data_IF_904809749593
#
_entry.id   IF_904809749593
#
_cell.length_a   1.000
_cell.length_b   1.000
_cell.length_c   1.000
_cell.angle_alpha   90.00
_cell.angle_beta   90.00
_cell.angle_gamma   90.00
#
_symmetry.space_group_name_H-M   'P 1'
#
loop_
_entity.id
_entity.type
_entity.pdbx_description
1 polymer ?
#
# COMPACT_ATOMS: atom_id res chain seq x y z
N UNK A 1 8.93 10.25 -1.86
CA UNK A 1 9.09 9.29 -1.55
C UNK A 1 9.04 8.07 -2.36
N UNK A 2 10.09 6.98 -0.85
CA UNK A 2 9.76 5.49 -1.56
C UNK A 2 9.02 5.20 -0.35
N UNK A 3 7.88 3.90 -0.42
CA UNK A 3 7.46 3.22 0.63
C UNK A 3 8.38 1.18 0.78
N UNK A 4 8.62 1.09 1.30
CA UNK A 4 9.12 -0.21 1.44
C UNK A 4 8.55 -1.13 2.57
N UNK A 5 7.66 -2.33 1.97
CA UNK A 5 7.29 -3.05 2.70
C UNK A 5 7.91 -3.84 3.38
N UNK A 6 7.06 -5.37 4.22
CA UNK A 6 7.33 -6.25 4.60
C UNK A 6 7.38 -6.26 5.99
N UNK A 7 7.15 -5.38 6.74
CA UNK A 7 6.60 -5.47 7.91
C UNK A 7 5.13 -5.43 8.46
N UNK A 8 4.82 -6.35 9.30
CA UNK A 8 3.85 -6.28 10.11
C UNK A 8 3.65 -5.84 11.13
N UNK A 9 2.13 -5.87 12.02
CA UNK A 9 1.47 -5.09 13.25
C UNK A 9 0.95 -7.02 13.80
N UNK A 10 1.47 -7.48 15.19
CA UNK A 10 0.03 -8.30 15.70
C UNK A 10 -0.93 -7.52 16.52
N UNK A 11 -1.74 -8.47 16.89
CA UNK A 11 -2.76 -8.23 17.91
C UNK A 11 -2.11 -7.45 19.33
N UNK A 12 -1.20 -8.15 19.66
CA UNK A 12 -0.35 -7.43 20.97
C UNK A 12 0.03 -6.24 20.84
N UNK A 13 0.74 -5.64 19.34
CA UNK A 13 1.32 -4.42 19.37
C UNK A 13 2.47 -4.59 18.91
N UNK A 14 2.96 -5.73 18.89
CA UNK A 14 3.93 -6.16 18.05
C UNK A 14 5.27 -5.77 16.74
N UNK A 15 5.91 -5.03 16.43
CA UNK A 15 6.55 -5.07 14.71
C UNK A 15 7.05 -6.51 14.73
N UNK A 16 6.76 -6.61 13.22
CA UNK A 16 7.28 -8.04 12.94
C UNK A 16 7.82 -8.19 11.56
N UNK A 17 9.03 -8.52 11.46
CA UNK A 17 9.43 -8.29 10.15
C UNK A 17 9.72 -9.46 8.81
N UNK A 18 8.38 -10.45 9.11
CA UNK A 18 8.04 -11.65 8.25
C UNK A 18 7.28 -11.07 7.05
N UNK A 19 6.77 -10.18 7.13
CA UNK A 19 5.88 -9.33 6.50
C UNK A 19 4.64 -10.26 5.84
N UNK A 20 4.36 -10.54 4.46
CA UNK A 20 3.37 -10.45 3.95
C UNK A 20 3.75 -12.42 3.44
N UNK A 21 5.01 -12.85 3.02
CA UNK A 21 5.30 -13.70 2.73
C UNK A 21 5.69 -14.90 4.14
N UNK A 22 5.55 -14.56 5.55
CA UNK A 22 6.04 -14.94 7.00
C UNK A 22 7.21 -15.49 6.74
N UNK A 23 8.45 -15.01 5.67
CA UNK A 23 9.73 -15.28 5.99
C UNK A 23 10.47 -13.96 7.10
N UNK A 24 10.49 -14.69 8.24
CA UNK A 24 11.50 -13.44 8.99
C UNK A 24 12.60 -13.40 9.10
N UNK A 25 12.77 -11.64 8.61
CA UNK A 25 14.53 -11.19 8.33
C UNK A 25 15.20 -10.60 9.42
N UNK A 26 16.29 -11.67 9.24
CA UNK A 26 17.19 -10.52 10.26
C UNK A 26 17.35 -8.82 10.48
N UNK A 27 16.99 -8.98 11.39
CA UNK A 27 16.76 -6.86 11.29
C UNK A 27 18.04 -6.47 11.29
N UNK A 28 18.86 -6.99 11.49
CA UNK A 28 20.56 -6.16 11.68
C UNK A 28 21.29 -6.55 10.27
N UNK A 29 20.96 -7.93 9.50
CA UNK A 29 21.62 -7.87 8.17
C UNK A 29 20.65 -7.35 7.08
N UNK A 30 19.30 -7.28 7.33
CA UNK A 30 18.11 -6.42 6.13
C UNK A 30 18.22 -5.83 6.32
N UNK A 31 17.50 -4.94 7.09
CA UNK A 31 17.44 -3.29 7.05
C UNK A 31 18.25 -3.06 7.63
N UNK A 32 19.00 -2.96 8.40
CA UNK A 32 20.30 -1.96 9.04
C UNK A 32 21.38 -1.60 7.37
N UNK A 33 22.02 -3.43 6.39
CA UNK A 33 22.63 -2.48 5.54
C UNK A 33 21.68 -2.07 4.43
N UNK A 34 20.44 -2.52 3.99
CA UNK A 34 19.46 -1.67 3.20
C UNK A 34 19.09 -0.11 3.57
N UNK A 35 18.75 -0.37 4.43
CA UNK A 35 18.76 1.22 5.07
C UNK A 35 20.10 2.10 4.90
N UNK A 36 21.09 1.87 5.30
CA UNK A 36 22.75 2.35 4.85
C UNK A 36 22.79 2.95 3.17
N UNK A 37 22.38 1.75 2.56
CA UNK A 37 22.70 1.95 1.37
C UNK A 37 21.09 2.68 0.49
N UNK A 38 20.41 3.04 1.19
CA UNK A 38 19.35 3.80 1.15
C UNK A 38 19.29 4.95 1.07
N UNK A 39 19.54 5.42 2.44
CA UNK A 39 19.58 6.53 2.44
C UNK A 39 21.32 7.58 2.10
N UNK A 40 22.54 6.45 1.56
CA UNK A 40 23.74 7.07 0.93
C UNK A 40 23.00 7.77 -0.37
N UNK A 41 21.65 6.75 -0.71
CA UNK A 41 21.86 7.49 -2.16
C UNK A 41 20.02 8.38 -2.47
N UNK A 42 19.43 8.29 -1.37
CA UNK A 42 18.16 9.36 -1.34
C UNK A 42 18.17 10.11 -0.85
N UNK A 43 19.35 10.53 0.30
CA UNK A 43 19.11 12.03 1.12
C UNK A 43 19.94 12.88 0.19
N UNK A 44 20.81 12.76 -0.72
CA UNK A 44 21.36 13.48 -1.49
C UNK A 44 20.40 14.27 -2.45
N UNK A 45 18.98 13.27 -3.12
CA UNK A 45 18.03 13.73 -4.14
C UNK A 45 16.62 14.34 -2.84
N UNK A 46 17.07 14.26 -1.52
CA UNK A 46 16.13 14.92 -1.15
C UNK A 46 14.85 13.60 -0.91
N UNK A 47 14.59 12.41 -1.03
CA UNK A 47 14.16 11.58 -1.34
C UNK A 47 13.61 11.24 0.57
N UNK A 48 11.78 11.46 0.80
CA UNK A 48 11.21 10.95 1.94
C UNK A 48 11.08 9.20 1.78
N UNK A 49 11.70 8.32 2.88
CA UNK A 49 12.01 6.89 2.59
C UNK A 49 10.92 6.77 3.75
N UNK A 50 9.86 5.87 3.40
CA UNK A 50 8.54 6.09 4.21
C UNK A 50 8.65 3.91 4.65
N UNK A 51 8.10 3.37 5.59
CA UNK A 51 8.15 1.62 5.80
C UNK A 51 6.95 1.84 5.84
N UNK A 52 6.35 0.90 5.06
CA UNK A 52 5.01 -0.10 5.02
C UNK A 52 4.71 -0.68 6.01
N UNK A 53 3.37 -0.96 7.11
CA UNK A 53 3.08 -1.63 8.19
C UNK A 53 2.02 -2.75 7.82
N UNK A 54 2.21 -3.56 7.31
CA UNK A 54 0.77 -4.56 7.43
C UNK A 54 0.14 -5.03 8.67
N UNK A 55 -1.28 -4.88 8.24
CA UNK A 55 -1.79 -5.75 9.07
C UNK A 55 -1.83 -7.14 9.36
N UNK A 56 -2.18 -7.09 10.60
CA UNK A 56 -2.62 -9.00 10.91
C UNK A 56 -3.29 -9.41 9.88
N UNK A 57 -2.90 -10.25 9.47
CA UNK A 57 -3.26 -11.56 8.51
C UNK A 57 -4.11 -12.83 9.15
N UNK A 58 -4.61 -13.16 8.02
CA UNK A 58 -5.33 -14.52 8.45
C UNK A 58 -6.41 -14.89 9.41
N UNK A 59 -7.08 -15.80 9.85
CA UNK A 59 -8.08 -16.08 10.22
C UNK A 59 -8.59 -14.76 11.37
N UNK A 60 -9.69 -14.54 11.30
CA UNK A 60 -9.85 -13.29 12.16
C UNK A 60 -8.95 -12.17 12.01
N UNK A 61 -9.18 -11.90 11.23
CA UNK A 61 -8.01 -10.68 10.64
C UNK A 61 -8.15 -8.94 11.58
N UNK A 62 -9.45 -9.00 10.95
CA UNK A 62 -10.08 -7.69 11.34
C UNK A 62 -9.90 -7.71 13.03
N UNK A 63 -10.37 -8.62 13.90
CA UNK A 63 -10.60 -8.98 15.43
C UNK A 63 -9.05 -8.60 15.90
N UNK A 64 -8.04 -9.15 15.57
CA UNK A 64 -6.94 -8.88 15.70
C UNK A 64 -6.53 -7.50 15.41
N UNK A 65 -6.47 -6.58 14.44
CA UNK A 65 -6.53 -5.84 14.10
C UNK A 65 -7.78 -4.77 15.35
N UNK A 66 -8.67 -4.66 15.47
CA UNK A 66 -9.58 -4.12 16.58
C UNK A 66 -8.90 -4.06 17.86
N UNK A 67 -8.16 -5.52 18.18
CA UNK A 67 -7.52 -5.81 19.42
C UNK A 67 -6.05 -4.80 19.76
N UNK A 68 -5.32 -4.67 18.74
CA UNK A 68 -4.62 -4.32 18.93
C UNK A 68 -4.44 -2.46 18.75
N UNK A 69 -5.59 -2.00 17.80
CA UNK A 69 -5.77 -0.23 18.13
C UNK A 69 -6.84 0.21 19.31
N UNK A 70 -7.44 -0.53 19.68
CA UNK A 70 -8.21 -0.35 20.69
C UNK A 70 -7.54 -0.44 22.02
N UNK A 71 -7.42 -1.84 22.73
CA UNK A 71 -6.57 -2.74 23.79
C UNK A 71 -5.22 -2.25 23.80
N UNK A 72 -4.25 -2.76 22.90
CA UNK A 72 -3.19 -2.76 22.78
C UNK A 72 -2.16 -1.53 22.30
N UNK A 73 -3.48 -0.10 21.74
CA UNK A 73 -2.55 1.16 21.29
C UNK A 73 -1.73 1.87 21.31
N UNK A 74 -1.02 2.17 22.60
CA UNK A 74 -0.20 2.55 23.30
C UNK A 74 1.15 1.87 22.93
N UNK A 75 0.84 0.38 23.41
CA UNK A 75 2.31 -0.15 22.80
C UNK A 75 2.45 -0.09 21.54
N UNK A 76 1.30 -0.45 20.56
CA UNK A 76 1.49 -0.51 18.75
C UNK A 76 2.51 0.78 18.74
N UNK A 77 1.27 1.88 18.75
CA UNK A 77 2.11 3.31 18.19
C UNK A 77 3.62 3.06 19.03
N UNK A 78 3.76 3.29 20.28
CA UNK A 78 5.22 2.63 20.74
C UNK A 78 6.33 1.89 19.93
N UNK A 79 5.65 0.79 19.16
CA UNK A 79 6.50 -0.04 18.90
C UNK A 79 6.71 0.44 17.37
N UNK A 80 6.01 1.15 16.54
CA UNK A 80 5.76 1.30 15.19
C UNK A 80 6.99 3.02 14.94
N UNK A 81 6.96 4.01 16.32
CA UNK A 81 7.53 5.31 16.07
C UNK A 81 8.80 4.08 16.06
N UNK A 82 8.94 3.34 17.78
CA UNK A 82 10.26 2.93 17.27
C UNK A 82 11.33 1.95 16.70
N UNK A 83 10.69 0.97 15.56
CA UNK A 83 10.91 0.65 14.77
C UNK A 83 11.52 2.04 13.64
N UNK A 84 10.37 3.03 13.23
CA UNK A 84 10.55 3.93 12.18
C UNK A 84 11.95 4.38 12.60
N UNK A 85 12.25 5.08 13.71
CA UNK A 85 13.18 5.85 14.67
C UNK A 85 14.89 4.98 14.74
N UNK A 86 14.68 3.46 14.42
CA UNK A 86 15.71 2.85 14.67
C UNK A 86 16.40 2.67 13.47
N UNK A 87 15.59 2.71 12.26
CA UNK A 87 16.17 2.95 10.77
C UNK A 87 16.46 4.10 10.29
N UNK A 88 15.77 5.21 10.86
CA UNK A 88 15.48 6.54 10.50
C UNK A 88 14.73 6.54 9.16
N UNK A 89 13.61 6.06 9.35
CA UNK A 89 12.27 6.17 8.18
C UNK A 89 11.41 7.61 8.84
N UNK A 90 11.30 8.14 7.39
CA UNK A 90 10.52 9.35 7.25
C UNK A 90 9.35 9.35 7.71
N UNK A 91 8.51 8.52 7.13
CA UNK A 91 7.41 8.16 7.72
C UNK A 91 6.73 6.96 7.70
N UNK A 92 5.71 6.70 8.65
CA UNK A 92 4.56 5.45 8.42
C UNK A 92 3.72 5.49 7.55
N UNK A 93 3.42 4.02 6.64
CA UNK A 93 2.22 4.31 5.80
C UNK A 93 2.01 2.72 6.29
N UNK A 94 0.37 2.78 6.66
CA UNK A 94 -0.47 1.89 7.55
C UNK A 94 -1.29 0.69 5.66
N UNK A 95 -1.09 0.12 5.85
CA UNK A 95 -2.06 -1.07 4.88
C UNK A 95 -3.01 -2.21 5.71
N UNK A 96 -3.99 -2.04 6.15
CA UNK A 96 -5.09 -2.48 6.56
C UNK A 96 -5.94 -3.16 5.74
N UNK A 97 -6.11 -4.23 5.04
CA UNK A 97 -7.05 -4.62 3.76
C UNK A 97 -7.80 -5.54 4.89
N UNK A 98 -9.04 -5.27 5.19
CA UNK A 98 -9.71 -3.44 5.24
C UNK A 98 -10.37 -3.44 6.16
N UNK A 99 -10.73 -2.33 6.94
CA UNK A 99 -11.99 -1.87 7.70
C UNK A 99 -13.14 -1.94 6.80
N UNK A 100 -13.98 -2.67 7.34
CA UNK A 100 -15.42 -2.71 6.71
C UNK A 100 -16.72 -1.91 7.33
N UNK A 101 -16.74 -2.36 8.98
CA UNK A 101 -17.79 -2.17 9.96
C UNK A 101 -17.56 -0.31 10.57
N UNK A 102 -18.88 -0.09 10.87
CA UNK A 102 -18.39 1.59 11.30
C UNK A 102 -17.67 1.71 12.43
N UNK A 103 -17.73 0.64 13.62
CA UNK A 103 -17.10 0.19 14.39
C UNK A 103 -15.18 0.49 14.57
N UNK A 104 -15.01 -0.16 12.99
CA UNK A 104 -13.85 -0.21 12.68
C UNK A 104 -13.13 1.03 12.28
N UNK A 105 -13.99 1.71 11.40
CA UNK A 105 -13.29 2.66 10.89
C UNK A 105 -13.30 4.01 11.96
N UNK A 106 -14.50 3.94 13.01
CA UNK A 106 -14.16 4.74 14.90
C UNK A 106 -12.96 4.53 15.46
N UNK A 107 -12.58 3.20 15.20
CA UNK A 107 -11.56 2.88 16.19
C UNK A 107 -10.37 3.46 15.69
N UNK A 108 -10.03 3.00 13.97
CA UNK A 108 -9.07 3.27 12.92
C UNK A 108 -9.08 5.01 13.12
N UNK A 109 -9.88 5.55 12.75
CA UNK A 109 -9.87 7.23 12.88
C UNK A 109 -8.92 7.28 14.17
N UNK A 110 -9.74 7.20 14.93
CA UNK A 110 -8.75 7.71 16.75
C UNK A 110 -7.54 7.15 16.96
N UNK A 111 -7.41 5.94 16.36
CA UNK A 111 -5.97 5.26 15.81
C UNK A 111 -5.20 6.35 15.25
N UNK A 112 -5.21 6.95 13.68
CA UNK A 112 -4.78 7.64 12.87
C UNK A 112 -4.58 8.85 13.84
N UNK A 113 -5.61 9.62 14.35
CA UNK A 113 -5.02 10.70 14.83
C UNK A 113 -3.81 10.76 16.08
N UNK A 114 -4.19 9.62 17.12
CA UNK A 114 -3.03 9.53 18.38
C UNK A 114 -1.69 9.04 17.83
N UNK A 115 -1.79 8.54 16.59
CA UNK A 115 -0.30 7.94 15.75
C UNK A 115 0.41 8.98 15.01
N UNK A 116 -0.56 9.87 14.63
CA UNK A 116 0.17 10.90 14.18
C UNK A 116 0.55 12.09 15.21
N UNK A 117 -0.48 12.83 15.95
CA UNK A 117 -0.34 13.47 17.11
C UNK A 117 1.24 12.85 17.47
N UNK A 118 1.80 11.50 18.33
CA UNK A 118 2.59 11.15 18.53
C UNK A 118 3.64 11.40 17.70
N UNK A 119 3.41 10.75 16.41
CA UNK A 119 5.10 11.50 15.51
C UNK A 119 5.42 12.13 15.26
N UNK A 120 4.73 13.43 15.71
CA UNK A 120 5.53 14.82 15.50
C UNK A 120 6.09 15.28 16.32
N UNK A 121 6.08 14.46 17.58
CA UNK A 121 6.91 14.62 18.91
C UNK A 121 7.88 13.84 19.35
N UNK A 122 7.61 12.59 18.63
CA UNK A 122 8.71 11.34 19.10
C UNK A 122 9.14 10.25 17.85
N UNK A 123 9.17 11.14 17.18
CA UNK A 123 9.84 11.02 15.32
C UNK A 123 10.68 11.40 15.51
N UNK A 124 12.12 10.77 14.80
CA UNK A 124 13.65 11.66 14.85
C UNK A 124 13.37 12.73 13.73
N UNK A 125 12.22 12.97 12.93
CA UNK A 125 12.06 14.21 12.17
C UNK A 125 11.08 15.37 12.49
N UNK A 126 10.77 14.45 13.70
CA UNK A 126 8.90 14.82 14.53
C UNK A 126 8.18 16.23 13.48
N UNK A 127 8.33 16.97 13.08
CA UNK A 127 6.85 17.86 12.27
C UNK A 127 6.85 17.65 10.83
N UNK A 128 8.30 16.85 10.57
CA UNK A 128 8.54 16.30 9.31
C UNK A 128 7.91 15.04 8.81
N UNK A 129 7.48 14.51 9.89
CA UNK A 129 6.83 12.89 9.66
C UNK A 129 6.20 12.53 9.11
N UNK A 130 5.94 11.41 8.01
CA UNK A 130 4.89 11.76 7.23
C UNK A 130 4.05 10.53 7.69
N UNK A 131 2.43 10.41 7.33
CA UNK A 131 1.95 9.56 7.53
C UNK A 131 1.02 8.95 6.52
N UNK A 132 0.69 7.77 5.93
CA UNK A 132 0.20 7.66 4.95
C UNK A 132 -0.61 6.22 5.45
N UNK A 133 -1.34 6.26 4.00
CA UNK A 133 -2.41 4.75 4.09
C UNK A 133 -2.64 4.00 2.82
N UNK A 134 -2.62 2.75 2.58
CA UNK A 134 -2.78 2.42 1.70
C UNK A 134 -4.61 2.00 1.54
N UNK A 135 -5.20 2.26 0.49
CA UNK A 135 -6.79 2.79 0.32
C UNK A 135 -6.87 1.98 -0.80
N UNK A 136 -8.27 1.08 -0.51
CA UNK A 136 -9.18 0.90 -1.45
C UNK A 136 -10.09 1.79 -2.16
N UNK A 137 -10.64 1.41 -3.08
CA UNK A 137 -11.91 2.05 -3.52
C UNK A 137 -13.25 2.14 -3.62
N UNK A 138 -13.33 1.97 -2.44
CA UNK A 138 -14.95 1.52 -1.58
C UNK A 138 -14.79 1.92 -0.63
N UNK A 139 -16.15 2.10 0.01
CA UNK A 139 -16.71 1.93 1.37
C UNK A 139 -15.87 2.78 2.32
N UNK A 140 -15.16 3.81 2.25
CA UNK A 140 -14.36 4.71 3.29
C UNK A 140 -15.02 5.10 3.98
N UNK A 141 -14.27 5.31 5.58
CA UNK A 141 -15.16 6.17 6.24
C UNK A 141 -14.45 6.89 7.17
N UNK A 142 -13.69 7.90 6.31
CA UNK A 142 -12.73 8.49 7.34
C UNK A 142 -13.31 9.69 7.38
N UNK A 143 -13.13 10.38 8.60
CA UNK A 143 -13.42 11.87 9.61
C UNK A 143 -12.49 12.56 8.91
N UNK A 144 -13.15 14.33 8.98
CA UNK A 144 -12.51 15.31 8.33
C UNK A 144 -11.04 15.25 8.96
N UNK A 145 -10.96 15.05 10.61
CA UNK A 145 -9.89 15.27 11.23
C UNK A 145 -8.78 14.20 10.65
N UNK A 146 -9.26 12.99 10.44
CA UNK A 146 -8.37 12.09 10.37
C UNK A 146 -7.96 12.51 8.79
N UNK A 147 -8.52 12.89 7.97
CA UNK A 147 -7.86 13.44 6.69
C UNK A 147 -7.02 14.28 6.70
N UNK A 148 -7.39 15.38 7.48
CA UNK A 148 -6.25 16.35 7.77
C UNK A 148 -5.13 16.04 8.23
N UNK A 149 -5.32 15.22 9.29
CA UNK A 149 -4.00 14.23 9.87
C UNK A 149 -2.88 12.99 8.81
N UNK A 150 -3.74 12.73 7.65
CA UNK A 150 -2.85 11.97 6.81
C UNK A 150 -2.41 12.28 5.70
N UNK A 151 -0.78 12.66 5.05
CA UNK A 151 -0.21 13.41 4.69
C UNK A 151 -0.18 12.84 2.78
N UNK A 152 -0.19 11.71 2.56
CA UNK A 152 -0.78 10.84 1.02
C UNK A 152 -1.66 9.51 1.36
N UNK A 153 -2.38 9.08 0.26
CA UNK A 153 -3.13 8.46 0.33
C UNK A 153 -2.60 7.38 -1.00
N UNK A 154 -2.21 6.22 -0.86
CA UNK A 154 -1.94 5.45 -1.97
C UNK A 154 -2.80 4.35 -2.38
N UNK A 155 -3.72 4.92 -3.41
CA UNK A 155 -4.80 4.33 -3.60
C UNK A 155 -4.41 3.12 -4.62
N UNK A 156 -5.04 1.87 -4.46
CA UNK A 156 -4.81 0.67 -5.12
C UNK A 156 -5.65 0.51 -6.16
N UNK A 157 -5.04 1.56 -7.27
CA UNK A 157 -6.37 1.68 -8.34
C UNK A 157 -6.05 0.37 -9.54
N UNK A 158 -5.53 -1.09 -9.09
CA UNK A 158 -5.26 -1.93 -9.36
C UNK A 158 -6.25 -2.97 -8.83
N UNK A 159 -6.00 -4.28 -9.73
CA UNK A 159 -6.86 -6.17 -9.44
C UNK A 159 -8.26 -5.30 -9.14
N UNK A 160 -8.41 -4.39 -10.11
CA UNK A 160 -10.02 -4.11 -10.06
C UNK A 160 -10.97 -4.87 -11.41
N UNK A 161 -11.81 -5.66 -11.21
CA UNK A 161 -11.97 -6.08 -12.36
C UNK A 161 -13.14 -5.43 -12.72
N UNK A 162 -13.56 -5.41 -14.18
CA UNK A 162 -14.44 -5.14 -14.68
C UNK A 162 -15.80 -6.33 -15.02
N UNK A 163 -17.09 -5.91 -15.30
CA UNK A 163 -18.30 -6.30 -15.32
C UNK A 163 -18.28 -7.88 -15.35
N UNK A 164 -17.64 -7.82 -16.74
CA UNK A 164 -17.43 -9.27 -17.20
C UNK A 164 -16.26 -10.27 -16.66
N UNK A 165 -15.88 -9.51 -15.58
CA UNK A 165 -15.01 -10.35 -14.49
C UNK A 165 -13.33 -10.43 -15.05
N UNK A 166 -13.21 -9.39 -16.25
CA UNK A 166 -11.95 -9.56 -16.82
C UNK A 166 -10.98 -8.49 -15.48
N UNK A 167 -9.09 -8.89 -15.54
CA UNK A 167 -8.77 -7.51 -15.17
C UNK A 167 -8.90 -6.30 -15.88
N UNK A 168 -9.27 -5.44 -15.37
CA UNK A 168 -9.43 -4.21 -15.86
C UNK A 168 -8.89 -2.99 -15.59
N UNK A 169 -8.18 -2.79 -14.48
CA UNK A 169 -6.45 -1.61 -14.06
C UNK A 169 -6.68 -0.64 -15.36
N UNK A 170 -7.74 -0.52 -16.19
CA UNK A 170 -7.59 0.52 -17.25
C UNK A 170 -7.28 1.86 -17.06
N UNK A 171 -7.50 2.72 -17.60
CA UNK A 171 -7.63 4.36 -17.73
C UNK A 171 -8.87 4.58 -16.34
N UNK A 172 -9.68 4.56 -17.02
CA UNK A 172 -10.80 4.92 -16.55
C UNK A 172 -10.72 4.41 -15.22
N UNK A 173 -10.69 3.23 -15.11
CA UNK A 173 -10.56 3.15 -13.49
C UNK A 173 -9.44 3.46 -12.61
N UNK A 174 -8.99 4.03 -13.31
CA UNK A 174 -7.72 5.07 -12.51
C UNK A 174 -8.34 6.21 -12.11
N UNK A 175 -9.22 6.97 -13.41
CA UNK A 175 -9.94 8.23 -12.94
C UNK A 175 -11.34 8.09 -12.00
N UNK A 176 -11.70 7.05 -11.82
CA UNK A 176 -12.77 6.56 -11.04
C UNK A 176 -12.58 6.21 -9.85
N UNK A 177 -10.87 5.73 -9.82
CA UNK A 177 -10.57 5.54 -8.03
C UNK A 177 -10.07 6.78 -7.70
N UNK A 178 -9.73 7.92 -8.59
CA UNK A 178 -8.87 9.17 -8.26
C UNK A 178 -10.06 9.96 -7.53
N UNK A 179 -11.02 10.15 -8.56
CA UNK A 179 -12.72 10.86 -8.11
C UNK A 179 -13.40 10.27 -6.88
N UNK A 180 -13.31 8.73 -6.57
CA UNK A 180 -13.89 8.52 -5.51
C UNK A 180 -13.16 8.81 -4.09
N UNK A 181 -12.07 8.84 -4.47
CA UNK A 181 -11.28 9.38 -3.11
C UNK A 181 -11.14 10.44 -3.06
N UNK A 182 -11.19 11.77 -3.87
CA UNK A 182 -11.59 12.94 -4.09
C UNK A 182 -12.97 13.16 -3.23
N UNK A 183 -13.75 12.55 -3.55
CA UNK A 183 -15.20 12.47 -3.05
C UNK A 183 -15.47 12.28 -1.69
N UNK A 184 -14.50 11.48 -1.02
CA UNK A 184 -14.33 11.47 0.65
C UNK A 184 -13.80 12.72 1.23
N UNK A 185 -13.26 13.58 0.31
CA UNK A 185 -12.53 14.49 1.05
C UNK A 185 -10.89 14.57 1.26
N UNK A 186 -10.29 13.78 0.83
CA UNK A 186 -8.92 13.93 0.30
C UNK A 186 -8.91 15.00 -1.12
N UNK A 187 -7.84 15.98 -0.37
CA UNK A 187 -7.58 16.63 -1.69
C UNK A 187 -6.63 15.89 -2.87
N UNK A 188 -6.34 16.40 -3.84
CA UNK A 188 -5.43 16.02 -5.11
C UNK A 188 -4.39 15.53 -4.78
N UNK A 189 -3.74 16.53 -4.06
CA UNK A 189 -2.42 16.78 -3.58
C UNK A 189 -1.93 15.33 -2.78
N UNK A 190 -3.15 15.00 -2.05
CA UNK A 190 -2.61 13.98 -0.55
C UNK A 190 -2.62 12.58 -1.68
N UNK A 191 -3.52 12.69 -3.30
CA UNK A 191 -4.00 10.65 -3.62
C UNK A 191 -2.68 10.93 -4.66
N UNK A 192 -1.93 9.83 -4.56
CA UNK A 192 -1.56 8.64 -5.24
C UNK A 192 -1.91 7.37 -5.55
N UNK A 193 -2.10 7.36 -6.75
CA UNK A 193 -2.42 6.22 -7.97
C UNK A 193 -1.70 4.90 -8.14
N UNK A 194 -1.56 4.31 -7.01
CA UNK A 194 -1.10 2.66 -7.88
C UNK A 194 -0.93 2.12 -9.02
N UNK A 195 -0.13 1.74 -10.36
CA UNK A 195 -0.34 1.37 -11.29
C UNK A 195 0.31 -0.25 -11.23
N UNK A 196 -0.62 -1.12 -11.82
CA UNK A 196 -0.13 -2.37 -11.84
C UNK A 196 1.34 -2.65 -12.78
N UNK A 197 2.06 -3.32 -12.71
CA UNK A 197 3.19 -3.58 -13.50
C UNK A 197 3.46 -4.87 -13.90
N UNK A 198 2.32 -5.32 -14.01
CA UNK A 198 2.40 -7.07 -13.88
C UNK A 198 0.90 -7.59 -14.59
N UNK A 199 0.93 -8.58 -15.25
CA UNK A 199 -0.63 -8.61 -15.70
C UNK A 199 -0.94 -10.18 -14.56
N UNK A 200 -2.32 -10.16 -14.97
CA UNK A 200 -3.26 -11.04 -14.06
C UNK A 200 -4.07 -11.70 -14.92
N UNK A 201 -4.34 -13.19 -14.78
CA UNK A 201 -5.11 -14.24 -15.76
C UNK A 201 -6.67 -13.31 -15.55
N UNK A 202 -7.23 -14.33 -16.53
CA UNK A 202 -8.97 -14.14 -16.51
C UNK A 202 -9.58 -14.96 -15.86
N UNK A 203 -10.21 -14.02 -14.70
CA UNK A 203 -10.72 -15.11 -13.57
C UNK A 203 -9.94 -15.20 -12.54
N UNK A 204 -8.31 -15.08 -12.58
CA UNK A 204 -7.71 -15.38 -11.41
C UNK A 204 -7.00 -14.37 -10.61
N UNK A 205 -7.04 -13.44 -9.48
CA UNK A 205 -6.29 -12.76 -9.06
C UNK A 205 -5.12 -13.27 -7.85
N UNK A 206 -4.94 -14.19 -8.21
CA UNK A 206 -3.53 -14.83 -7.25
C UNK A 206 -2.75 -15.17 -8.53
N UNK A 207 -2.87 -15.11 -9.86
CA UNK A 207 -1.88 -15.72 -10.80
C UNK A 207 -0.80 -14.31 -10.84
N UNK A 208 -0.37 -13.59 -10.56
CA UNK A 208 0.06 -12.61 -11.18
C UNK A 208 1.79 -12.70 -12.40
N UNK A 209 1.71 -12.24 -13.20
CA UNK A 209 3.15 -12.07 -14.27
C UNK A 209 3.82 -11.47 -14.02
N UNK A 210 5.06 -10.63 -13.89
CA UNK A 210 5.77 -9.16 -14.37
C UNK A 210 5.85 -8.98 -15.02
N UNK A 211 5.42 -7.70 -16.00
CA UNK A 211 5.18 -7.43 -17.12
C UNK A 211 6.60 -7.85 -18.18
N UNK A 212 7.70 -7.40 -17.66
CA UNK A 212 9.45 -7.91 -18.08
C UNK A 212 9.09 -9.48 -18.25
N UNK A 213 8.57 -10.53 -17.97
CA UNK A 213 8.88 -11.83 -18.24
C UNK A 213 7.94 -11.89 -20.04
N UNK A 214 7.37 -11.39 -20.36
CA UNK A 214 6.02 -11.07 -21.85
C UNK A 214 6.84 -10.00 -22.10
N UNK A 215 7.25 -8.56 -22.13
CA UNK A 215 7.69 -7.50 -22.20
C UNK A 215 7.96 -7.58 -23.89
N UNK A 216 9.29 -8.97 -24.33
CA UNK A 216 9.72 -8.87 -25.41
C UNK A 216 8.35 -9.45 -26.34
N UNK A 217 8.02 -9.80 -26.26
CA UNK A 217 6.40 -10.82 -26.80
C UNK A 217 5.24 -9.87 -27.55
N UNK A 218 5.60 -8.94 -26.60
CA UNK A 218 3.99 -7.93 -26.98
C UNK A 218 4.47 -6.67 -27.18
N UNK A 219 3.46 -6.03 -28.40
CA UNK A 219 3.44 -4.47 -28.18
C UNK A 219 3.06 -3.73 -27.52
N UNK A 220 4.03 -2.44 -27.55
CA UNK A 220 3.63 -1.81 -25.67
C UNK A 220 2.54 -0.73 -26.07
N UNK A 221 1.33 -1.41 -27.02
CA UNK A 221 0.36 -0.71 -27.23
C UNK A 221 -0.74 -2.01 -26.81
N UNK A 222 -0.19 -3.15 -26.62
CA UNK A 222 -1.03 -4.34 -26.09
C UNK A 222 -1.87 -3.98 -24.70
N UNK A 223 -2.81 -4.33 -24.63
CA UNK A 223 -3.14 -4.92 -22.94
C UNK A 223 -3.42 -6.17 -22.33
N UNK A 224 -3.35 -6.93 -23.61
CA UNK A 224 -3.04 -8.98 -22.85
C UNK A 224 -2.36 -9.28 -24.08
N UNK A 225 -2.26 -10.58 -23.56
CA UNK A 225 -1.52 -11.74 -23.96
C UNK A 225 -2.01 -13.19 -23.39
N UNK A 226 -1.73 -13.69 -24.64
CA UNK A 226 -2.66 -14.95 -24.69
C UNK A 226 -0.97 -16.36 -24.35
N UNK A 227 -1.25 -16.68 -23.03
CA UNK A 227 -0.19 -17.58 -22.46
C UNK A 227 -0.82 -19.10 -22.43
N UNK A 228 -0.07 -19.83 -22.55
CA UNK A 228 -0.60 -21.63 -22.18
C UNK A 228 -0.39 -22.11 -20.72
N UNK A 229 -2.03 -22.01 -20.05
CA UNK A 229 -1.63 -22.34 -18.86
C UNK A 229 -0.54 -24.06 -18.44
N UNK A 230 0.61 -23.97 -17.98
CA UNK A 230 1.44 -24.46 -17.56
C UNK A 230 1.08 -26.11 -17.31
N UNK A 231 0.38 -26.12 -16.57
CA UNK A 231 -0.36 -27.60 -16.03
C UNK A 231 -1.67 -28.25 -17.18
N UNK A 232 -2.34 -27.22 -17.96
CA UNK A 232 -3.58 -28.14 -18.61
C UNK A 232 -3.17 -27.84 -20.32
N UNK A 233 -2.16 -26.90 -21.02
CA UNK A 233 -2.30 -26.11 -22.03
C UNK A 233 -3.32 -25.46 -22.50
N UNK A 234 -4.09 -25.02 -22.04
CA UNK A 234 -4.91 -24.06 -22.60
C UNK A 234 -4.84 -23.12 -22.33
N UNK A 235 -5.08 -22.32 -23.54
CA UNK A 235 -5.14 -21.07 -23.81
C UNK A 235 -5.76 -19.82 -22.79
N UNK A 236 -4.74 -19.14 -21.89
CA UNK A 236 -5.59 -17.79 -21.36
C UNK A 236 -4.90 -16.80 -21.57
N UNK A 237 -6.14 -15.76 -21.43
CA UNK A 237 -5.64 -14.40 -21.39
C UNK A 237 -5.46 -13.80 -20.22
N UNK A 238 -3.54 -13.08 -20.61
CA UNK A 238 -3.70 -12.26 -19.23
C UNK A 238 -3.49 -10.75 -19.88
N UNK A 239 -4.55 -10.16 -18.68
CA UNK A 239 -4.37 -8.60 -18.78
C UNK A 239 -3.28 -7.83 -18.07
N UNK A 240 -2.79 -6.45 -18.47
CA UNK A 240 -1.63 -5.84 -18.19
C UNK A 240 -2.64 -4.70 -18.52
N UNK A 241 -1.55 -3.23 -17.95
CA UNK A 241 -1.13 -2.01 -18.61
C UNK A 241 -0.09 -2.04 -19.37
N UNK A 242 -0.24 -1.58 -20.54
CA UNK A 242 0.70 -1.26 -21.73
C UNK A 242 1.57 -0.28 -21.37
N UNK A 243 2.55 -0.23 -21.77
CA UNK A 243 2.87 1.42 -21.96
C UNK A 243 2.22 2.47 -22.47
N UNK A 244 1.50 2.81 -22.92
CA UNK A 244 0.26 3.71 -23.46
C UNK A 244 -0.16 3.75 -22.68
N UNK A 245 -1.26 3.19 -21.91
CA UNK A 245 -2.10 2.88 -20.34
C UNK A 245 -1.57 3.80 -19.64
N UNK A 246 -0.01 3.14 -19.17
CA UNK A 246 0.60 3.62 -18.12
C UNK A 246 1.24 5.26 -18.60
N UNK A 247 1.94 5.51 -19.71
CA UNK A 247 1.49 6.76 -19.82
C UNK A 247 0.95 7.85 -19.55
N UNK A 248 -0.29 7.17 -20.19
CA UNK A 248 -1.22 7.76 -19.80
C UNK A 248 -2.19 8.34 -18.44
N UNK A 249 -1.83 7.55 -17.67
CA UNK A 249 -2.10 7.49 -16.23
C UNK A 249 -1.17 8.44 -15.83
N UNK A 250 -0.07 8.11 -15.74
CA UNK A 250 1.07 9.63 -15.32
C UNK A 250 1.10 10.71 -15.40
N UNK A 251 0.19 10.83 -16.97
CA UNK A 251 -0.68 12.06 -17.21
C UNK A 251 -1.17 12.50 -16.43
N UNK A 252 -2.33 12.10 -16.49
CA UNK A 252 -3.68 12.23 -15.68
C UNK A 252 -2.73 12.42 -14.19
N UNK A 253 -1.95 11.69 -13.41
CA UNK A 253 -1.96 11.65 -12.01
C UNK A 253 -0.67 12.98 -11.53
N UNK A 254 -0.27 13.24 -12.81
CA UNK A 254 0.73 15.39 -12.64
C UNK A 254 -0.31 16.26 -13.15
#
# INVERSE_FOLDING_TARGET
>A
YIDIGNVRWDEEGIIHTDGWDGIERDEDKYYAVMMRNLHEVLDEKGVNLVITILNPSGENGNQRVMKSITENRDTLITNMIAFANKYEFDGIDLDWEFPLSQDEFDAYNSFLQELKARMKTEMWNKEDATLSLALATWALKYTPETIECIDYVNVMGYDILDQDGQHSSFFSSCVQAADYIESQGFSKQQINIGFPFYGTWEGGRMEQYAYNAISEEISPFNNFYTMKKSDTKEDRYTYFNSQAIIRDKTAYAY
#
